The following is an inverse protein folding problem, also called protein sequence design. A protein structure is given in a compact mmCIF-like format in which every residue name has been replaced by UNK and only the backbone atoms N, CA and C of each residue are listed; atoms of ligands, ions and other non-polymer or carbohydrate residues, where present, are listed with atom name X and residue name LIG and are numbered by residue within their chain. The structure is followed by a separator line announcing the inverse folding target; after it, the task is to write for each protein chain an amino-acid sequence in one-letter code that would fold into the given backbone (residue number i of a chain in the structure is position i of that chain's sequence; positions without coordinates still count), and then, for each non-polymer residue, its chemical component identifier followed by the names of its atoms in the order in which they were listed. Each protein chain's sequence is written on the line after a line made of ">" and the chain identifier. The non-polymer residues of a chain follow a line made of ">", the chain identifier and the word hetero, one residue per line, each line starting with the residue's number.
data_IF_536410001830
#
_entry.id   IF_536410001830
#
_cell.length_a   1.000
_cell.length_b   1.000
_cell.length_c   1.000
_cell.angle_alpha   90.00
_cell.angle_beta   90.00
_cell.angle_gamma   90.00
#
_symmetry.space_group_name_H-M   'P 1'
#
loop_
_entity.id
_entity.type
_entity.pdbx_description
1 polymer ?
#
# COMPACT_ATOMS: atom_id res chain seq x y z
N UNK A 1 -11.40 15.52 18.27
CA UNK A 1 -12.39 13.98 18.03
C UNK A 1 -11.66 12.75 18.29
N UNK A 2 -11.89 12.08 18.97
CA UNK A 2 -10.92 10.34 18.95
C UNK A 2 -11.52 10.05 17.55
N UNK A 3 -10.20 9.67 16.95
CA UNK A 3 -10.35 9.35 15.51
C UNK A 3 -10.84 7.35 16.13
N UNK A 4 -11.94 6.97 15.44
CA UNK A 4 -12.03 5.52 15.65
C UNK A 4 -11.56 4.62 14.40
N UNK A 5 -11.42 5.39 13.64
CA UNK A 5 -10.92 4.46 12.08
C UNK A 5 -9.62 4.96 11.39
N UNK A 6 -8.99 3.76 10.59
CA UNK A 6 -8.08 3.60 9.99
C UNK A 6 -8.02 3.16 9.41
N UNK A 7 -7.86 3.35 7.73
CA UNK A 7 -8.47 2.33 6.41
C UNK A 7 -7.10 2.29 5.70
N UNK A 8 -5.82 2.63 6.29
CA UNK A 8 -4.67 2.20 5.56
C UNK A 8 -3.63 2.16 6.54
N UNK A 9 -3.16 0.72 6.81
CA UNK A 9 -2.43 0.26 7.66
C UNK A 9 -1.48 -0.66 7.06
N UNK A 10 0.12 -1.16 7.47
CA UNK A 10 0.95 -2.23 7.26
C UNK A 10 1.47 -2.77 8.50
N UNK A 11 1.80 -4.32 8.16
CA UNK A 11 2.37 -4.78 9.12
C UNK A 11 3.53 -5.92 8.63
N UNK A 12 4.13 -6.17 9.14
CA UNK A 12 5.24 -7.31 8.89
C UNK A 12 5.01 -8.35 7.94
N UNK A 13 3.64 -8.44 7.13
CA UNK A 13 3.57 -9.19 5.93
C UNK A 13 3.80 -8.38 4.69
N UNK A 14 4.37 -7.00 4.55
CA UNK A 14 4.93 -6.23 3.86
C UNK A 14 6.39 -5.40 4.31
N UNK A 15 6.27 -3.82 5.08
CA UNK A 15 7.27 -3.65 5.46
C UNK A 15 6.81 -2.77 6.84
N UNK A 16 5.64 -2.96 7.44
CA UNK A 16 5.53 -2.77 8.91
C UNK A 16 6.01 -3.12 9.90
N UNK A 17 6.52 -2.92 10.69
CA UNK A 17 6.91 -3.33 12.10
C UNK A 17 6.52 -4.08 12.87
N UNK A 18 5.19 -4.41 12.57
CA UNK A 18 4.47 -5.03 13.84
C UNK A 18 3.65 -5.94 12.93
N UNK A 19 3.78 -7.32 13.56
CA UNK A 19 2.95 -8.65 13.27
C UNK A 19 1.69 -8.08 12.78
N UNK A 20 0.51 -8.89 12.39
CA UNK A 20 -1.06 -8.21 11.87
C UNK A 20 -1.65 -8.40 13.02
N UNK A 21 -1.30 -9.25 13.72
CA UNK A 21 -1.66 -9.28 15.67
C UNK A 21 -1.77 -8.16 16.51
N UNK A 22 -0.06 -8.05 16.71
CA UNK A 22 0.18 -6.84 17.23
C UNK A 22 -0.39 -5.41 17.01
N UNK A 23 -0.36 -5.14 15.70
CA UNK A 23 -1.01 -3.88 14.70
C UNK A 23 -2.62 -3.68 15.09
N UNK A 24 -3.11 -4.76 15.42
CA UNK A 24 -4.35 -4.96 15.73
C UNK A 24 -5.05 -4.34 17.00
N UNK A 25 -3.82 -5.13 18.35
CA UNK A 25 -3.69 -4.60 19.72
C UNK A 25 -3.56 -3.68 19.90
N UNK A 26 -2.45 -2.65 19.46
CA UNK A 26 -2.43 -1.39 19.16
C UNK A 26 -3.32 -0.33 18.42
N UNK A 27 -4.05 -0.85 17.95
CA UNK A 27 -5.12 -0.29 17.16
C UNK A 27 -6.53 -0.34 18.42
N UNK A 28 -6.80 -1.43 19.31
CA UNK A 28 -7.43 -1.53 20.63
C UNK A 28 -6.95 -0.23 21.47
N UNK A 29 -5.86 -0.31 21.67
CA UNK A 29 -5.11 0.65 22.87
C UNK A 29 -5.26 2.09 22.20
N UNK A 30 -5.19 2.05 21.02
CA UNK A 30 -5.58 3.79 21.15
C UNK A 30 -6.88 4.21 20.86
N UNK A 31 -7.98 3.16 20.81
CA UNK A 31 -9.43 3.08 21.07
C UNK A 31 -10.10 3.26 19.28
N UNK A 32 -9.30 2.59 18.66
CA UNK A 32 -9.96 2.34 16.96
C UNK A 32 -10.82 1.62 17.25
N UNK A 33 -11.61 0.94 16.19
CA UNK A 33 -12.90 -0.12 16.09
C UNK A 33 -12.91 0.13 15.19
N UNK A 34 -12.39 0.92 13.95
CA UNK A 34 -12.18 0.23 12.35
C UNK A 34 -10.99 0.28 12.24
N UNK A 35 -10.36 -1.33 11.77
CA UNK A 35 -9.35 -1.19 10.57
C UNK A 35 -9.26 -1.61 9.49
N UNK A 36 -8.45 -1.20 8.34
CA UNK A 36 -7.73 -1.74 7.06
C UNK A 36 -6.39 -2.26 7.71
N UNK A 37 -6.35 -3.80 7.25
CA UNK A 37 -4.97 -4.11 7.22
C UNK A 37 -4.56 -3.81 5.47
N UNK A 38 -3.79 -2.93 4.29
CA UNK A 38 -3.47 -2.74 3.18
C UNK A 38 -2.09 -3.14 2.50
N UNK A 39 -1.34 -3.98 3.32
CA UNK A 39 0.38 -4.48 3.00
C UNK A 39 0.73 -4.51 1.50
N UNK A 40 1.56 -4.22 1.02
CA UNK A 40 2.11 -3.68 -0.21
C UNK A 40 2.43 -4.94 -0.63
N UNK A 41 1.64 -5.96 -1.95
CA UNK A 41 1.18 -6.56 -2.80
C UNK A 41 1.06 -8.08 -1.97
N UNK A 42 1.18 -8.12 -0.92
CA UNK A 42 0.58 -8.86 -0.20
C UNK A 42 -0.74 -9.04 0.68
N UNK A 43 -1.04 -10.50 0.56
CA UNK A 43 -2.48 -10.57 1.79
C UNK A 43 -2.29 -11.59 2.54
N UNK A 44 -0.97 -11.83 2.85
CA UNK A 44 -0.16 -12.98 3.55
C UNK A 44 -0.53 -12.67 4.93
N UNK A 45 -0.90 -11.35 5.67
CA UNK A 45 -1.26 -10.97 7.22
C UNK A 45 -2.85 -11.12 7.52
N UNK A 46 -3.37 -11.15 6.18
CA UNK A 46 -5.14 -11.31 6.09
C UNK A 46 -5.75 -12.03 7.33
N UNK A 47 -5.47 -13.13 7.56
CA UNK A 47 -5.74 -14.20 7.99
C UNK A 47 -6.03 -14.05 9.49
N UNK A 48 -4.51 -13.63 9.80
CA UNK A 48 -3.81 -13.61 11.12
C UNK A 48 -4.62 -12.45 11.51
N UNK A 49 -4.86 -10.99 10.87
CA UNK A 49 -5.08 -10.05 11.21
C UNK A 49 -6.69 -10.16 11.77
N UNK A 50 -7.88 -11.07 10.63
CA UNK A 50 -9.04 -11.43 11.20
C UNK A 50 -9.12 -11.90 12.06
N UNK A 51 -7.91 -12.79 12.38
CA UNK A 51 -8.49 -14.07 13.85
C UNK A 51 -8.41 -12.57 15.15
N UNK A 52 -7.28 -12.00 15.06
CA UNK A 52 -6.92 -10.97 16.03
C UNK A 52 -7.94 -10.18 16.30
N UNK A 53 -8.50 -9.22 14.94
CA UNK A 53 -10.00 -8.49 15.00
C UNK A 53 -10.79 -9.12 15.93
N UNK A 54 -11.24 -9.99 15.27
CA UNK A 54 -12.38 -11.10 16.47
C UNK A 54 -12.17 -10.66 17.58
N UNK A 55 -11.25 -11.32 18.09
CA UNK A 55 -10.78 -11.26 19.71
C UNK A 55 -10.82 -9.70 20.42
N UNK A 56 -10.63 -9.11 19.75
CA UNK A 56 -10.37 -7.38 19.91
C UNK A 56 -11.80 -7.16 19.98
N UNK A 57 -12.71 -7.09 19.22
CA UNK A 57 -13.66 -6.68 18.61
C UNK A 57 -13.19 -5.55 17.82
N UNK A 58 -12.74 -5.44 16.61
CA UNK A 58 -12.30 -4.26 16.04
C UNK A 58 -13.11 -4.49 14.69
N UNK A 59 -13.43 -3.61 14.06
CA UNK A 59 -14.32 -4.11 12.47
C UNK A 59 -13.49 -3.97 11.99
N UNK A 60 -12.86 -5.41 11.04
CA UNK A 60 -11.59 -5.37 10.24
C UNK A 60 -11.80 -5.39 8.97
N UNK A 61 -11.23 -4.74 7.82
CA UNK A 61 -11.61 -4.58 6.66
C UNK A 61 -10.19 -5.38 6.27
N UNK A 62 -10.47 -6.46 5.75
CA UNK A 62 -9.37 -6.94 4.62
C UNK A 62 -9.17 -6.06 3.11
N UNK A 63 -7.89 -5.75 3.25
CA UNK A 63 -7.16 -4.81 1.79
C UNK A 63 -5.90 -5.11 1.82
N UNK A 64 -5.57 -4.51 0.40
CA UNK A 64 -4.47 -4.93 -0.03
C UNK A 64 -3.78 -3.54 -0.46
N UNK A 65 -2.44 -3.53 -0.65
CA UNK A 65 -1.96 -2.09 -1.60
C UNK A 65 -0.98 -2.39 -2.57
N UNK A 66 -1.49 -2.08 -3.66
CA UNK A 66 -1.32 -2.39 -5.19
C UNK A 66 0.01 -1.20 -5.44
N UNK A 67 1.55 -1.21 -5.58
CA UNK A 67 2.19 -0.71 -6.12
C UNK A 67 2.06 -0.26 -7.42
N UNK A 68 2.02 0.79 -8.17
CA UNK A 68 2.48 1.05 -9.24
C UNK A 68 3.17 2.03 -10.10
N UNK A 69 3.69 1.99 -11.28
CA UNK A 69 4.00 3.63 -11.97
C UNK A 69 3.58 4.05 -13.03
N UNK A 70 4.04 5.28 -13.00
CA UNK A 70 3.01 6.41 -13.86
C UNK A 70 4.44 7.01 -14.39
N UNK A 71 4.49 7.50 -15.02
CA UNK A 71 5.14 8.42 -15.85
C UNK A 71 5.96 9.74 -14.82
N UNK A 72 6.71 9.56 -14.08
CA UNK A 72 6.84 10.82 -13.24
C UNK A 72 7.33 10.34 -12.33
N UNK A 73 6.55 9.07 -11.28
CA UNK A 73 6.40 8.68 -10.22
C UNK A 73 5.82 7.34 -9.79
N UNK A 74 5.13 7.49 -8.32
CA UNK A 74 4.76 6.06 -8.33
C UNK A 74 3.71 6.55 -7.68
N UNK A 75 2.29 5.59 -7.63
CA UNK A 75 1.06 5.75 -7.81
C UNK A 75 0.74 4.53 -7.03
N UNK A 76 -0.10 4.37 -5.42
CA UNK A 76 -0.36 3.41 -4.97
C UNK A 76 -1.95 2.97 -5.12
N UNK A 77 -2.41 1.78 -5.49
CA UNK A 77 -4.00 1.15 -5.50
C UNK A 77 -4.86 0.98 -4.47
N UNK A 78 -4.90 0.82 -3.12
CA UNK A 78 -5.41 0.17 -2.15
C UNK A 78 -6.76 -0.64 -3.03
N UNK A 79 -6.82 -1.79 -2.23
CA UNK A 79 -8.32 -2.59 -2.84
C UNK A 79 -8.58 -3.18 -1.33
N UNK A 80 -9.77 -2.61 -1.45
CA UNK A 80 -11.01 -3.39 0.31
C UNK A 80 -11.50 -4.40 -0.09
N UNK A 81 -12.01 -5.34 0.88
CA UNK A 81 -12.60 -6.46 0.96
C UNK A 81 -12.09 -7.58 -0.37
N UNK A 82 -11.00 -7.37 -0.94
CA UNK A 82 -11.00 -8.42 -2.61
C UNK A 82 -11.09 -9.94 -1.80
N UNK A 83 -11.44 -10.52 -2.70
CA UNK A 83 -11.73 -12.43 -2.52
C UNK A 83 -10.06 -12.57 -2.87
N UNK A 84 -9.05 -12.05 -1.26
CA UNK A 84 -7.74 -12.25 -1.80
C UNK A 84 -6.97 -14.10 -1.13
N UNK A 85 -8.28 -15.19 -1.42
CA UNK A 85 -7.71 -16.44 -1.53
C UNK A 85 -8.13 -16.89 -2.87
N UNK A 86 -8.15 -16.24 -3.83
CA UNK A 86 -8.19 -16.68 -5.61
C UNK A 86 -7.51 -17.13 -5.91
N UNK A 87 -7.24 -17.91 -6.82
CA UNK A 87 -6.04 -18.53 -7.29
C UNK A 87 -5.56 -17.95 -8.35
N UNK A 88 -6.22 -17.10 -9.27
CA UNK A 88 -5.49 -16.12 -10.04
C UNK A 88 -5.40 -14.75 -9.53
N UNK A 89 -5.92 -14.36 -8.13
CA UNK A 89 -5.10 -13.04 -7.62
C UNK A 89 -3.72 -13.70 -6.88
N UNK A 90 -3.94 -14.87 -6.88
CA UNK A 90 -2.63 -15.18 -5.84
C UNK A 90 -1.42 -15.57 -6.90
N UNK A 91 -1.72 -15.68 -8.44
CA UNK A 91 -0.78 -15.70 -8.73
C UNK A 91 -0.26 -14.46 -9.88
N UNK A 92 -0.95 -13.58 -9.81
CA UNK A 92 -0.63 -12.03 -10.11
C UNK A 92 0.49 -11.44 -8.30
N UNK A 93 -0.03 -11.54 -7.66
CA UNK A 93 0.46 -11.27 -6.73
C UNK A 93 1.97 -11.71 -6.31
N UNK A 94 1.84 -12.92 -6.42
CA UNK A 94 3.51 -13.94 -6.53
C UNK A 94 4.27 -13.26 -7.76
N UNK A 95 3.85 -13.00 -8.72
CA UNK A 95 4.87 -12.13 -9.41
C UNK A 95 5.31 -10.80 -9.50
N UNK A 96 4.52 -10.25 -8.54
CA UNK A 96 4.75 -9.38 -8.00
C UNK A 96 6.01 -9.02 -7.12
N UNK A 97 5.44 -10.28 -5.86
CA UNK A 97 6.90 -10.51 -4.91
C UNK A 97 7.69 -10.81 -4.87
N UNK A 98 8.23 -11.95 -6.37
CA UNK A 98 9.09 -12.13 -7.51
C UNK A 98 9.76 -11.07 -7.84
N UNK A 99 8.89 -9.93 -8.19
CA UNK A 99 9.79 -8.70 -8.80
C UNK A 99 10.81 -8.05 -7.68
N UNK A 100 9.84 -7.63 -6.37
CA UNK A 100 10.54 -7.02 -5.49
C UNK A 100 11.98 -8.02 -5.31
N UNK A 101 11.79 -9.20 -4.84
CA UNK A 101 12.59 -9.66 -4.27
C UNK A 101 13.93 -9.77 -5.18
N UNK A 102 13.62 -10.21 -6.53
CA UNK A 102 14.87 -10.00 -7.14
C UNK A 102 15.61 -8.68 -7.27
N UNK A 103 14.61 -7.36 -7.42
CA UNK A 103 15.49 -6.26 -7.56
C UNK A 103 16.23 -5.74 -6.14
N UNK A 104 15.62 -6.45 -4.98
CA UNK A 104 16.29 -6.22 -3.44
C UNK A 104 17.58 -6.63 -3.51
N UNK A 105 17.58 -8.42 -4.49
CA UNK A 105 18.58 -9.00 -4.33
C UNK A 105 19.49 -8.25 -5.11
N UNK A 106 19.39 -7.70 -6.52
CA UNK A 106 20.09 -7.16 -7.17
C UNK A 106 20.64 -5.79 -6.94
N UNK A 107 19.86 -4.91 -6.07
CA UNK A 107 20.37 -3.79 -5.44
C UNK A 107 21.38 -3.96 -4.41
N UNK A 108 21.34 -5.31 -3.05
CA UNK A 108 22.36 -5.97 -2.30
C UNK A 108 23.90 -6.07 -3.23
N UNK A 109 23.66 -6.88 -4.69
CA UNK A 109 25.13 -6.78 -5.47
C UNK A 109 25.43 -6.10 -5.68
N UNK A 110 24.79 -4.79 -5.92
CA UNK A 110 25.18 -3.52 -6.93
C UNK A 110 25.77 -2.57 -5.33
N UNK A 111 25.14 -2.79 -3.82
CA UNK A 111 26.14 -2.07 -2.51
C UNK A 111 26.98 -2.99 -2.60
N UNK A 112 26.88 -4.34 -2.57
CA UNK A 112 28.59 -5.07 -2.76
C UNK A 112 29.55 -4.71 -3.37
N UNK A 113 29.18 -4.73 -4.64
CA UNK A 113 30.40 -4.37 -6.24
C UNK A 113 30.69 -2.77 -5.36
N UNK A 114 30.26 -2.18 -5.00
CA UNK A 114 30.45 -0.74 -4.61
C UNK A 114 30.97 -0.83 -3.26
N UNK A 115 31.91 -2.07 -2.68
CA UNK A 115 32.35 -2.07 -1.33
C UNK A 115 31.48 -1.77 0.21
N UNK A 116 30.17 -1.87 -0.12
CA UNK A 116 28.92 -1.55 0.68
C UNK A 116 28.53 -3.10 1.06
N UNK A 117 28.98 -3.65 1.95
CA UNK A 117 28.92 -5.34 2.46
C UNK A 117 28.18 -5.34 3.22
N UNK A 118 26.50 -5.62 3.00
CA UNK A 118 25.07 -6.63 3.27
C UNK A 118 24.90 -7.86 2.51
N UNK A 119 24.28 -8.60 3.57
CA UNK A 119 24.01 -9.82 3.19
C UNK A 119 22.35 -9.69 2.99
N UNK A 120 22.12 -10.75 1.97
CA UNK A 120 20.90 -10.56 1.11
C UNK A 120 20.11 -11.49 2.47
N UNK A 121 20.78 -12.31 2.37
CA UNK A 121 19.73 -13.09 3.89
C UNK A 121 19.49 -12.40 5.16
N UNK A 122 19.84 -11.31 5.35
CA UNK A 122 20.06 -10.05 6.26
C UNK A 122 18.12 -9.40 6.05
N UNK A 123 18.70 -8.88 4.75
CA UNK A 123 17.53 -8.36 4.08
C UNK A 123 16.31 -8.96 3.93
N UNK A 124 16.47 -10.07 3.73
CA UNK A 124 14.92 -11.15 3.85
C UNK A 124 14.94 -11.76 5.05
N UNK A 125 15.70 -11.53 6.12
CA UNK A 125 14.74 -11.62 7.57
C UNK A 125 14.85 -10.79 8.57
N UNK A 126 14.91 -9.12 7.53
CA UNK A 126 14.46 -8.52 8.36
C UNK A 126 13.18 -7.80 7.68
N UNK A 127 12.95 -7.98 6.42
CA UNK A 127 11.48 -8.19 5.91
C UNK A 127 9.90 -9.26 6.08
N UNK A 128 10.71 -10.31 6.54
CA UNK A 128 9.43 -11.34 7.28
C UNK A 128 8.37 -11.46 6.26
N UNK A 129 8.23 -10.51 5.07
CA UNK A 129 7.23 -10.90 4.36
C UNK A 129 7.71 -10.10 2.88
N UNK A 130 6.91 -9.41 1.76
CA UNK A 130 7.06 -8.78 0.57
C UNK A 130 8.62 -7.82 0.73
N UNK A 131 9.56 -8.27 0.06
CA UNK A 131 10.78 -7.29 0.48
C UNK A 131 10.75 -5.65 -0.65
N UNK A 132 10.89 -4.75 0.63
CA UNK A 132 10.78 -3.49 -0.23
C UNK A 132 12.24 -2.60 -0.01
N UNK A 133 12.67 -1.92 -0.29
CA UNK A 133 13.59 -0.97 -0.43
C UNK A 133 14.00 -0.39 1.20
N UNK A 134 12.54 -0.38 1.99
CA UNK A 134 13.23 0.16 3.07
C UNK A 134 14.11 -1.35 3.65
N UNK A 135 13.56 -2.57 3.39
CA UNK A 135 13.93 -3.61 4.53
C UNK A 135 15.66 -3.44 3.42
N UNK A 136 16.02 -2.81 2.53
CA UNK A 136 17.70 -2.94 2.16
C UNK A 136 18.10 -1.82 3.37
N UNK A 137 17.64 -0.53 3.29
CA UNK A 137 17.78 0.64 3.91
C UNK A 137 18.07 -0.30 5.56
N UNK A 138 16.95 -0.68 6.21
CA UNK A 138 17.10 -1.02 7.40
C UNK A 138 18.52 -1.48 7.62
N UNK A 139 18.67 -2.89 6.87
CA UNK A 139 19.85 -3.16 6.70
C UNK A 139 21.73 -2.94 6.69
N UNK A 140 21.25 -1.57 5.86
CA UNK A 140 22.29 -0.54 5.74
C UNK A 140 23.08 0.17 7.27
N UNK A 141 21.39 0.69 7.73
CA UNK A 141 21.20 1.42 8.82
C UNK A 141 21.70 0.35 10.16
N UNK A 142 21.44 -0.58 9.95
CA UNK A 142 22.04 -2.01 11.31
C UNK A 142 23.64 -2.32 10.85
N UNK A 143 24.02 -2.61 9.64
CA UNK A 143 25.62 -2.42 9.44
C UNK A 143 26.36 -0.56 9.63
N UNK A 144 25.65 -0.45 9.85
CA UNK A 144 26.19 1.72 10.38
C UNK A 144 26.81 2.10 9.15
N UNK A 145 26.02 1.39 7.69
CA UNK A 145 26.48 2.63 6.70
C UNK A 145 25.71 3.99 6.63
N UNK A 146 24.93 4.07 6.85
CA UNK A 146 23.42 5.18 7.04
C UNK A 146 23.45 5.70 8.60
N UNK A 147 22.78 6.78 8.78
CA UNK A 147 22.19 7.17 10.38
C UNK A 147 20.87 6.64 10.20
N UNK A 148 20.09 6.73 8.93
CA UNK A 148 18.69 7.27 9.07
C UNK A 148 17.99 6.27 7.96
N UNK A 149 16.96 6.01 7.85
CA UNK A 149 16.29 4.92 7.10
C UNK A 149 16.92 6.43 5.18
N UNK A 150 16.02 7.36 5.75
CA UNK A 150 16.34 8.79 4.57
C UNK A 150 17.33 8.71 3.75
N UNK A 151 18.84 8.70 5.01
CA UNK A 151 19.66 8.73 4.13
C UNK A 151 20.40 7.33 3.20
N UNK A 152 19.83 6.54 3.60
CA UNK A 152 20.55 5.05 2.20
C UNK A 152 19.15 5.45 1.25
N UNK A 153 18.14 6.35 0.99
CA UNK A 153 17.35 6.61 -0.60
C UNK A 153 18.18 7.85 -0.48
N UNK A 154 18.70 8.40 -0.04
CA UNK A 154 19.42 9.94 -0.47
C UNK A 154 20.72 9.48 -1.52
N UNK A 155 21.28 8.28 -0.59
CA UNK A 155 22.59 8.28 -0.83
C UNK A 155 23.09 6.72 -1.81
N UNK A 156 22.12 6.16 -1.91
CA UNK A 156 22.28 4.49 -2.54
C UNK A 156 21.36 3.97 -3.02
N UNK A 157 19.98 3.76 -2.65
CA UNK A 157 18.82 2.88 -3.39
C UNK A 157 17.74 3.89 -3.81
N UNK A 158 17.61 5.30 -3.63
CA UNK A 158 16.78 6.33 -4.25
C UNK A 158 16.90 6.43 -5.60
N UNK A 159 15.86 6.57 -6.80
CA UNK A 159 15.85 6.95 -7.55
C UNK A 159 17.26 7.94 -8.26
N UNK A 160 17.81 7.69 -8.90
CA UNK A 160 18.91 8.37 -9.56
C UNK A 160 20.35 8.45 -8.77
N UNK A 161 20.16 6.57 -7.70
CA UNK A 161 21.49 6.26 -6.88
C UNK A 161 22.16 4.89 -7.71
N UNK A 162 23.22 4.77 -7.68
CA UNK A 162 24.03 4.09 -8.69
C UNK A 162 23.34 2.40 -8.16
N UNK A 163 23.08 2.31 -6.37
CA UNK A 163 22.26 0.97 -6.70
C UNK A 163 20.96 1.08 -6.29
N UNK A 164 20.17 1.80 -7.18
CA UNK A 164 18.69 2.14 -7.47
C UNK A 164 18.95 1.35 -8.65
N UNK A 165 17.78 0.09 -8.62
CA UNK A 165 16.85 -0.88 -9.31
C UNK A 165 15.91 -0.95 -9.69
N UNK A 166 14.92 -0.67 -10.91
CA UNK A 166 13.72 -0.73 -11.35
C UNK A 166 13.12 -2.13 -11.11
N UNK A 167 11.63 -2.23 -10.76
CA UNK A 167 11.53 -3.69 -10.78
C UNK A 167 10.14 -3.75 -12.26
N UNK A 168 9.15 -4.46 -12.45
CA UNK A 168 7.83 -5.06 -12.95
C UNK A 168 7.24 -4.15 -12.10
N UNK A 169 6.00 -3.60 -12.62
CA UNK A 169 5.07 -3.27 -11.28
C UNK A 169 3.99 -2.86 -12.80
N UNK A 170 2.96 -3.04 -11.84
CA UNK A 170 1.71 -2.62 -13.01
C UNK A 170 1.48 -1.10 -13.13
N UNK A 171 0.54 -0.98 -14.23
CA UNK A 171 0.06 0.63 -14.41
C UNK A 171 -1.32 0.66 -13.59
N UNK A 172 -1.51 2.16 -13.12
CA UNK A 172 -3.16 1.63 -12.08
C UNK A 172 -4.12 1.48 -12.28
N UNK A 173 -4.32 1.53 -14.17
CA UNK A 173 -5.80 0.40 -14.63
C UNK A 173 -5.28 -0.88 -14.26
N UNK A 174 -4.44 -1.37 -14.47
CA UNK A 174 -4.17 -2.76 -14.34
C UNK A 174 -3.61 -3.08 -12.60
N UNK A 175 -3.29 -2.19 -11.64
CA UNK A 175 -3.88 -2.28 -10.39
C UNK A 175 -5.68 -2.20 -10.18
N UNK A 176 -6.39 -1.29 -10.69
CA UNK A 176 -7.55 -1.20 -10.51
C UNK A 176 -8.71 -2.51 -11.08
N UNK A 177 -8.10 -2.58 -12.19
CA UNK A 177 -8.55 -4.12 -12.87
C UNK A 177 -8.15 -5.78 -12.39
N UNK A 178 -7.38 -5.67 -12.07
CA UNK A 178 -6.60 -6.94 -10.73
C UNK A 178 -7.57 -7.01 -9.54
N UNK A 179 -7.48 -5.45 -8.72
CA UNK A 179 -8.39 -5.74 -7.58
C UNK A 179 -9.82 -6.18 -7.95
N UNK A 180 -10.57 -5.50 -8.96
CA UNK A 180 -12.17 -5.91 -9.45
C UNK A 180 -11.94 -7.04 -10.12
N UNK A 181 -10.91 -7.83 -10.34
CA UNK A 181 -10.87 -9.19 -10.49
C UNK A 181 -11.41 -10.30 -9.68
N UNK A 182 -10.86 -9.30 -8.21
CA UNK A 182 -10.55 -10.18 -7.18
C UNK A 182 -11.75 -9.80 -6.16
N UNK A 183 -13.28 -9.14 -6.98
CA UNK A 183 -14.32 -8.40 -6.75
C UNK A 183 -13.92 -7.53 -5.40
N UNK A 184 -12.79 -7.03 -5.54
CA UNK A 184 -12.35 -5.97 -4.59
C UNK A 184 -12.77 -4.50 -4.71
N UNK A 185 -12.24 -3.80 -4.33
CA UNK A 185 -12.91 -2.37 -4.19
C UNK A 185 -11.28 -1.24 -4.66
N UNK A 186 -11.03 -0.89 -5.30
CA UNK A 186 -9.96 0.17 -6.01
C UNK A 186 -10.23 1.21 -5.54
N UNK A 187 -8.78 1.86 -4.78
CA UNK A 187 -9.38 3.40 -4.23
C UNK A 187 -7.60 4.35 -4.31
N UNK A 188 -7.49 5.04 -4.78
CA UNK A 188 -6.48 5.77 -5.04
C UNK A 188 -5.59 6.24 -4.00
N UNK A 189 -4.24 5.50 -3.24
CA UNK A 189 -3.83 5.90 -2.29
C UNK A 189 -3.58 7.13 -2.27
N UNK A 190 -3.26 8.23 -1.00
CA UNK A 190 -2.32 9.29 -1.00
C UNK A 190 -1.69 9.87 -2.22
N UNK A 191 -2.59 10.26 -2.98
CA UNK A 191 -2.85 10.96 -4.77
C UNK A 191 -2.02 12.49 -4.42
N UNK A 192 -2.04 12.88 -2.80
CA UNK A 192 -1.21 14.20 -3.59
C UNK A 192 -0.10 13.95 -3.15
N UNK A 193 0.99 12.87 -3.15
CA UNK A 193 2.42 12.57 -3.27
C UNK A 193 2.48 13.09 -4.75
N UNK A 194 1.52 12.82 -5.83
CA UNK A 194 2.22 12.42 -7.24
C UNK A 194 2.60 14.54 -7.49
N UNK A 195 3.07 14.05 -8.59
CA UNK A 195 3.20 15.60 -9.29
C UNK A 195 2.41 16.90 -9.12
N UNK A 196 1.37 16.63 -9.18
CA UNK A 196 0.55 17.24 -9.16
C UNK A 196 -1.03 16.69 -9.02
N UNK A 197 -2.18 17.51 -8.80
CA UNK A 197 -3.59 17.36 -8.16
C UNK A 197 -4.40 16.86 -10.19
N UNK A 198 -3.85 18.35 -10.97
CA UNK A 198 -4.15 18.12 -11.97
C UNK A 198 -4.00 17.03 -13.12
N UNK A 199 -2.64 16.22 -12.74
CA UNK A 199 -2.38 14.91 -13.18
C UNK A 199 -3.57 14.13 -13.53
N UNK A 200 -3.66 13.84 -11.79
CA UNK A 200 -4.68 12.83 -11.33
C UNK A 200 -5.75 13.28 -12.05
N UNK A 201 -6.62 14.70 -12.25
CA UNK A 201 -7.53 14.46 -12.87
C UNK A 201 -7.18 14.10 -14.61
N UNK A 202 -6.16 14.10 -15.17
CA UNK A 202 -6.39 13.24 -16.11
C UNK A 202 -6.70 11.99 -16.30
N UNK A 203 -5.98 11.01 -15.48
CA UNK A 203 -6.11 9.64 -14.79
C UNK A 203 -7.73 9.23 -14.95
N UNK A 204 -8.27 10.47 -13.75
CA UNK A 204 -9.39 9.67 -12.83
C UNK A 204 -10.51 9.19 -13.88
N UNK A 205 -10.87 9.65 -15.19
CA UNK A 205 -11.73 8.93 -16.10
C UNK A 205 -11.61 7.68 -16.65
N UNK A 206 -10.39 7.49 -17.09
CA UNK A 206 -9.57 6.36 -17.35
C UNK A 206 -10.00 5.08 -15.89
N UNK A 207 -9.16 5.25 -14.72
CA UNK A 207 -9.82 4.52 -13.72
C UNK A 207 -10.95 4.36 -12.87
N UNK A 208 -11.82 5.69 -13.47
CA UNK A 208 -13.01 5.24 -13.32
C UNK A 208 -13.91 4.16 -14.34
N UNK A 209 -13.41 4.22 -15.38
CA UNK A 209 -13.71 3.28 -16.01
C UNK A 209 -13.87 1.82 -15.99
N UNK A 210 -12.11 1.60 -15.60
CA UNK A 210 -11.37 0.60 -15.02
C UNK A 210 -12.25 -0.10 -13.85
N UNK A 211 -13.22 0.65 -13.21
CA UNK A 211 -13.89 0.35 -12.04
C UNK A 211 -13.44 0.77 -10.53
N UNK A 212 -12.82 1.92 -10.33
CA UNK A 212 -12.27 2.70 -9.69
C UNK A 212 -13.57 3.16 -8.36
N UNK A 213 -13.35 3.13 -7.32
CA UNK A 213 -14.31 3.76 -6.14
C UNK A 213 -14.24 4.31 -5.43
N UNK A 214 -12.83 4.63 -5.33
CA UNK A 214 -12.58 5.69 -3.97
C UNK A 214 -11.50 6.06 -4.38
N UNK A 215 -11.37 7.73 -3.88
CA UNK A 215 -9.98 8.20 -3.30
C UNK A 215 -9.76 8.70 -2.05
N UNK A 216 -8.68 8.57 -2.07
CA UNK A 216 -7.86 8.87 -0.46
C UNK A 216 -7.47 10.32 -0.22
N UNK A 217 -8.40 10.83 0.41
CA UNK A 217 -8.69 12.30 0.80
C UNK A 217 -8.66 12.88 2.19
N UNK A 218 -8.39 11.70 2.87
CA UNK A 218 -8.11 12.00 4.71
C UNK A 218 -6.67 11.36 4.89
N UNK A 219 -5.35 11.53 4.25
CA UNK A 219 -4.41 11.39 4.71
C UNK A 219 -3.46 11.98 5.45
N UNK A 220 -2.81 11.21 6.87
CA UNK A 220 -1.71 11.67 8.13
C UNK A 220 -1.28 12.78 7.17
N UNK A 221 -0.68 13.13 6.46
CA UNK A 221 0.56 14.30 6.08
C UNK A 221 0.14 15.18 5.40
N UNK A 222 -1.43 15.28 4.81
CA UNK A 222 -1.93 16.21 4.40
C UNK A 222 -2.57 17.70 5.13
N UNK A 223 -2.42 18.84 4.32
CA UNK A 223 -2.66 19.96 4.46
C UNK A 223 -4.59 20.17 4.36
N UNK A 224 -5.11 21.05 4.98
CA UNK A 224 -6.57 21.48 5.01
C UNK A 224 -7.22 21.36 3.51
N UNK A 225 -6.12 22.18 2.94
CA UNK A 225 -6.41 22.50 1.41
C UNK A 225 -6.06 21.43 0.20
N UNK A 226 -5.19 20.55 0.98
CA UNK A 226 -5.31 19.20 0.00
C UNK A 226 -6.26 18.73 0.06
N UNK A 227 -6.61 18.41 1.24
CA UNK A 227 -7.77 17.25 1.49
C UNK A 227 -9.03 17.91 0.99
N UNK A 228 -9.75 19.10 1.37
CA UNK A 228 -10.31 20.13 0.35
C UNK A 228 -10.68 19.45 -1.05
N UNK A 229 -9.63 19.83 -1.72
CA UNK A 229 -9.11 19.71 -2.72
C UNK A 229 -9.68 18.44 -3.78
N UNK A 230 -9.21 17.07 -2.97
CA UNK A 230 -9.53 15.83 -2.88
C UNK A 230 -10.57 15.44 -2.85
N UNK A 231 -11.30 16.05 -1.87
CA UNK A 231 -12.58 15.84 -1.48
C UNK A 231 -13.36 15.99 -2.44
N UNK A 232 -13.54 17.67 -3.10
CA UNK A 232 -14.28 18.20 -4.15
C UNK A 232 -14.17 17.48 -5.05
N UNK A 233 -12.66 16.81 -5.48
CA UNK A 233 -12.48 16.16 -6.88
C UNK A 233 -13.29 14.63 -6.48
N UNK A 234 -13.39 13.80 -5.24
CA UNK A 234 -13.77 12.96 -5.33
C UNK A 234 -15.63 12.49 -5.34
N UNK A 235 -16.38 13.96 -5.19
CA UNK A 235 -17.59 14.31 -4.78
C UNK A 235 -17.35 14.47 -6.67
N UNK A 236 -16.64 15.14 -7.80
CA UNK A 236 -17.10 15.30 -8.94
C UNK A 236 -17.28 14.30 -9.87
N UNK A 237 -16.45 13.20 -9.29
CA UNK A 237 -16.37 11.79 -9.70
C UNK A 237 -16.77 10.94 -9.06
N UNK A 238 -18.14 11.01 -8.18
CA UNK A 238 -18.78 10.42 -7.57
C UNK A 238 -18.09 8.89 -6.95
N UNK A 239 -16.46 9.22 -6.12
CA UNK A 239 -15.64 8.47 -5.35
C UNK A 239 -16.05 8.47 -4.29
N UNK A 240 -15.60 7.75 -3.72
CA UNK A 240 -15.99 7.39 -1.77
C UNK A 240 -14.93 7.88 -1.87
N UNK A 241 -14.57 9.12 -0.70
CA UNK A 241 -13.57 9.88 -0.05
C UNK A 241 -13.11 8.67 1.62
N UNK A 242 -11.89 8.41 1.28
CA UNK A 242 -11.29 7.38 2.04
C UNK A 242 -10.10 8.00 2.88
N UNK A 243 -9.38 7.31 3.94
CA UNK A 243 -8.12 8.05 4.56
C UNK A 243 -7.52 6.58 5.53
N UNK A 244 -6.40 7.20 5.84
CA UNK A 244 -5.99 6.27 7.02
C UNK A 244 -4.63 6.88 7.24
N UNK A 245 -3.66 6.53 8.43
CA UNK A 245 -2.76 6.96 8.62
C UNK A 245 -1.13 6.67 7.58
N UNK A 246 -1.44 5.62 6.90
CA UNK A 246 -0.43 4.68 6.21
C UNK A 246 0.95 4.25 7.66
N UNK A 247 0.22 3.80 8.48
CA UNK A 247 0.81 3.53 9.41
C UNK A 247 2.21 2.20 9.01
N UNK A 248 3.16 2.09 9.11
CA UNK A 248 4.37 1.31 8.68
C UNK A 248 4.87 1.24 10.82
N UNK A 249 4.95 1.62 11.54
CA UNK A 249 5.11 2.14 13.22
C UNK A 249 5.98 3.21 13.21
N UNK A 250 6.37 3.56 14.64
CA UNK A 250 6.72 4.85 14.90
C UNK A 250 8.29 5.16 14.66
N UNK A 251 7.93 6.60 14.11
CA UNK A 251 9.38 6.79 13.43
C UNK A 251 9.35 6.58 11.86
N UNK A 252 8.81 6.10 11.01
CA UNK A 252 9.07 5.43 9.78
C UNK A 252 7.91 5.89 9.09
N UNK A 253 7.00 6.55 8.99
CA UNK A 253 5.99 7.23 8.72
C UNK A 253 5.60 8.40 9.55
N UNK A 254 5.10 10.14 9.26
CA UNK A 254 4.96 10.84 10.85
C UNK A 254 3.61 10.87 11.39
N UNK A 255 3.03 9.93 10.54
CA UNK A 255 1.38 9.68 11.08
C UNK A 255 1.24 8.87 11.88
N UNK A 256 0.69 8.81 13.64
CA UNK A 256 0.77 7.66 14.30
C UNK A 256 -0.47 7.12 13.92
N UNK A 257 -0.39 5.59 14.34
CA UNK A 257 -1.63 4.90 14.07
C UNK A 257 -3.31 5.80 14.64
N UNK A 258 -4.04 5.58 13.56
CA UNK A 258 -5.31 6.53 13.74
C UNK A 258 -4.81 8.14 14.17
N UNK A 259 -3.77 8.22 13.90
CA UNK A 259 -3.94 9.67 13.65
C UNK A 259 -4.39 10.73 12.74
N UNK A 260 -5.19 10.54 11.77
CA UNK A 260 -5.90 11.26 10.80
C UNK A 260 -7.48 10.80 10.81
N UNK A 261 -8.17 11.91 11.20
CA UNK A 261 -9.71 11.02 11.39
C UNK A 261 -10.15 10.82 10.05
N UNK A 262 -11.11 9.93 10.04
CA UNK A 262 -11.84 9.29 8.76
C UNK A 262 -13.46 9.35 9.28
N UNK A 263 -13.98 10.11 8.15
CA UNK A 263 -15.29 9.73 8.69
C UNK A 263 -15.90 8.59 8.47
N UNK A 264 -16.75 7.84 9.72
CA UNK A 264 -17.24 6.67 9.91
C UNK A 264 -18.51 6.32 8.13
N UNK A 265 -19.35 7.47 7.67
CA UNK A 265 -19.57 7.33 6.12
C UNK A 265 -18.49 6.85 5.42
N UNK A 266 -17.72 6.66 5.35
CA UNK A 266 -16.02 6.16 4.36
C UNK A 266 -16.92 4.66 4.63
N UNK A 267 -16.83 4.00 5.82
CA UNK A 267 -16.78 3.02 5.86
C UNK A 267 -18.21 2.51 5.62
N UNK A 268 -19.36 3.20 5.75
CA UNK A 268 -20.70 2.57 5.34
C UNK A 268 -20.52 2.28 3.99
N UNK A 269 -20.08 3.61 2.94
CA UNK A 269 -20.32 3.56 1.47
C UNK A 269 -19.22 2.26 0.89
N UNK A 270 -17.85 2.01 2.03
CA UNK A 270 -17.29 0.66 0.98
C UNK A 270 -18.00 -0.44 1.30
N UNK A 271 -19.11 -0.57 2.51
CA UNK A 271 -19.53 -1.88 2.86
C UNK A 271 -20.19 -2.42 2.05
N UNK A 272 -21.25 -1.43 1.96
CA UNK A 272 -22.31 -0.89 0.89
C UNK A 272 -21.93 -1.89 -0.40
N UNK A 273 -20.70 -1.04 -0.95
CA UNK A 273 -20.52 -1.42 -2.64
C UNK A 273 -19.91 -2.36 -2.59
N UNK A 274 -19.33 -3.21 -1.61
CA UNK A 274 -18.87 -4.91 -1.43
C UNK A 274 -19.77 -5.31 -1.65
N UNK A 275 -20.92 -5.00 -0.70
CA UNK A 275 -22.17 -5.62 -0.72
C UNK A 275 -23.12 -6.07 -2.00
N UNK A 276 -22.90 -5.25 -2.81
CA UNK A 276 -23.03 -4.86 -4.79
C UNK A 276 -22.54 -6.10 -5.38
N UNK A 277 -21.30 -6.06 -4.90
CA UNK A 277 -20.22 -7.43 -5.49
C UNK A 277 -20.19 -8.40 -5.38
N UNK A 278 -20.85 -9.01 -3.54
CA UNK A 278 -20.61 -10.05 -3.57
C UNK A 278 -21.58 -11.18 -4.18
N UNK A 279 -20.81 -12.08 -4.49
CA UNK A 279 -21.92 -13.29 -5.41
C UNK A 279 -21.83 -12.80 -6.83
N UNK A 280 -21.35 -11.85 -7.69
CA UNK A 280 -21.22 -11.81 -8.87
C UNK A 280 -19.89 -12.37 -9.27
N UNK A 281 -20.15 -12.94 -10.46
CA UNK A 281 -18.55 -13.00 -11.04
C UNK A 281 -18.09 -11.88 -11.71
N UNK A 282 -16.47 -12.32 -10.65
CA UNK A 282 -16.26 -10.61 -11.44
C UNK A 282 -15.63 -10.32 -12.86
N UNK A 283 -14.73 -10.04 -13.64
CA UNK A 283 -14.03 -9.56 -14.24
C UNK A 283 -13.07 -10.39 -14.36
N UNK A 284 -12.46 -11.25 -16.19
CA UNK A 284 -11.05 -11.71 -15.72
C UNK A 284 -10.33 -10.69 -15.93
N UNK A 285 -8.55 -10.76 -15.49
CA UNK A 285 -7.59 -10.31 -15.41
C UNK A 285 -6.41 -10.93 -16.00
N UNK A 286 -5.54 -10.89 -16.76
CA UNK A 286 -4.56 -10.90 -17.51
C UNK A 286 -3.45 -10.25 -16.87
N UNK A 287 -2.52 -11.27 -16.55
CA UNK A 287 -1.02 -10.16 -16.77
C UNK A 287 -0.76 -9.17 -17.76
N UNK A 288 -0.71 -8.22 -17.97
CA UNK A 288 0.02 -7.34 -18.82
C UNK A 288 2.04 -7.90 -18.51
N UNK A 289 2.49 -7.84 -19.94
CA UNK A 289 3.54 -8.20 -20.27
C UNK A 289 4.54 -7.27 -19.56
N UNK A 290 5.44 -7.50 -18.81
CA UNK A 290 6.56 -6.64 -18.13
C UNK A 290 7.08 -4.87 -19.62
N UNK A 291 7.11 -3.71 -19.40
CA UNK A 291 7.28 -2.65 -20.22
C UNK A 291 8.46 -2.87 -20.04
N UNK A 292 9.00 -3.10 -21.08
CA UNK A 292 10.61 -2.74 -21.62
C UNK A 292 11.01 -1.53 -20.87
N UNK A 293 11.72 -1.00 -20.27
CA UNK A 293 12.33 0.24 -20.06
C UNK A 293 13.11 0.47 -21.62
N UNK A 294 13.07 1.67 -21.74
CA UNK A 294 13.85 1.65 -23.35
C UNK A 294 14.61 2.86 -22.63
#
# INVERSE_FOLDING_TARGET
>A
MTNYIDLHTHSTASDGIYSPTELLQRAKDNGLRVLALTDHDSTGGLDEAAQAARKLDIDFIPGIEINTDVSGGEVHVLGYFPEYQRPAFQAVLQVLRDARERRGQRMVELLNEHGINIAWERVRQIAQGAVGRPHVAKALLEAGYVQTIGEAFDKYIGKGCYAYVPRYKLTPEDAVGLITSANGLPVIAHPADLPGIDELRNWLPGLCEAGMVGLETYYGPYTSEQEQTLRALADEYGLIPTGGSDFHGPGIHPTPLGGRPVPYEAVERLKAEAAKRRGKTPPSFELPPPVEEK
#
